data_IF_731548815185
#
_entry.id   IF_731548815185
#
_cell.length_a   1.000
_cell.length_b   1.000
_cell.length_c   1.000
_cell.angle_alpha   90.00
_cell.angle_beta   90.00
_cell.angle_gamma   90.00
#
_symmetry.space_group_name_H-M   'P 1'
#
loop_
_entity.id
_entity.type
_entity.pdbx_description
1 polymer ?
#
# COMPACT_ATOMS: atom_id res chain seq x y z
N UNK A 1 -5.54 0.88 19.88
CA UNK A 1 -4.20 0.38 20.23
C UNK A 1 -3.64 0.16 18.73
N UNK A 2 -3.23 1.03 17.55
CA UNK A 2 -2.77 0.92 16.11
C UNK A 2 -1.81 1.18 16.24
N UNK A 3 -1.04 2.42 17.10
CA UNK A 3 0.49 2.84 16.88
C UNK A 3 1.70 2.19 17.21
N UNK A 4 1.46 0.46 17.65
CA UNK A 4 2.30 -0.54 18.06
C UNK A 4 2.97 -1.05 16.47
N UNK A 5 1.79 -1.08 15.90
CA UNK A 5 2.21 -1.78 14.26
C UNK A 5 3.00 -0.82 13.59
N UNK A 6 2.93 0.74 13.98
CA UNK A 6 3.81 1.47 13.47
C UNK A 6 4.93 1.73 13.75
N UNK A 7 5.74 1.47 14.76
CA UNK A 7 6.69 1.71 15.53
C UNK A 7 7.82 0.47 14.49
N UNK A 8 7.14 -0.81 14.31
CA UNK A 8 8.57 -1.84 13.72
C UNK A 8 8.11 -1.67 12.09
N UNK A 9 7.60 -0.29 11.39
CA UNK A 9 7.24 -0.01 10.19
C UNK A 9 9.33 0.23 9.45
N UNK A 10 10.13 -0.23 10.23
CA UNK A 10 11.42 0.54 9.81
C UNK A 10 12.37 -0.56 8.99
N UNK A 11 11.77 -1.96 9.07
CA UNK A 11 12.41 -3.26 8.47
C UNK A 11 12.01 -3.57 7.63
N UNK A 12 12.50 -4.11 6.64
CA UNK A 12 11.97 -4.52 5.11
C UNK A 12 11.34 -5.97 4.88
N UNK A 13 11.08 -6.32 6.29
CA UNK A 13 10.19 -7.24 6.90
C UNK A 13 8.64 -7.34 6.91
N UNK A 14 8.32 -5.83 6.68
CA UNK A 14 6.89 -4.94 6.65
C UNK A 14 6.10 -5.05 5.64
N UNK A 15 7.39 -4.75 4.23
CA UNK A 15 6.35 -4.81 3.21
C UNK A 15 5.73 -5.79 2.28
N UNK A 16 6.90 -6.80 2.89
CA UNK A 16 5.77 -8.18 2.54
C UNK A 16 4.49 -8.34 3.39
N UNK A 17 5.00 -8.33 5.26
CA UNK A 17 3.51 -8.64 6.04
C UNK A 17 2.59 -7.51 5.66
N UNK A 18 3.03 -6.69 5.13
CA UNK A 18 1.38 -5.80 4.65
C UNK A 18 1.06 -5.87 3.70
N UNK A 19 1.71 -6.80 2.00
CA UNK A 19 1.02 -7.40 1.08
C UNK A 19 0.03 -8.62 1.89
N UNK A 20 0.65 -9.40 2.72
CA UNK A 20 0.24 -10.45 3.03
C UNK A 20 -1.22 -9.73 4.28
N UNK A 21 -1.42 -8.93 4.75
CA UNK A 21 -2.50 -8.65 5.56
C UNK A 21 -3.17 -7.84 4.35
N UNK A 22 -3.14 -7.42 2.96
CA UNK A 22 -3.84 -7.10 2.28
C UNK A 22 -4.37 -8.51 1.72
N UNK A 23 -4.12 -9.66 1.56
CA UNK A 23 -4.69 -11.03 1.26
C UNK A 23 -5.67 -11.41 2.01
N UNK A 24 -5.19 -11.08 3.01
CA UNK A 24 -6.01 -11.44 4.31
C UNK A 24 -7.20 -10.54 4.16
N UNK A 25 -6.95 -9.28 3.78
CA UNK A 25 -8.05 -8.09 4.14
C UNK A 25 -9.37 -8.36 3.31
N UNK A 26 -10.42 -8.83 3.76
CA UNK A 26 -11.43 -9.04 3.27
C UNK A 26 -12.50 -7.58 3.42
N UNK A 27 -11.92 -6.81 4.30
CA UNK A 27 -13.15 -5.42 4.47
C UNK A 27 -12.12 -4.46 3.17
N UNK A 28 -12.98 -3.22 3.33
CA UNK A 28 -12.28 -2.34 2.19
C UNK A 28 -11.07 -1.18 3.31
N UNK A 29 -9.97 -1.49 2.31
CA UNK A 29 -8.76 -0.73 3.17
C UNK A 29 -8.91 1.22 3.13
N UNK A 30 -8.58 0.91 4.67
CA UNK A 30 -8.93 2.65 4.54
C UNK A 30 -7.69 3.65 4.42
N UNK A 31 -7.96 5.03 3.94
CA UNK A 31 -7.00 5.68 3.80
C UNK A 31 -5.43 5.54 3.85
N UNK A 32 -5.57 5.01 5.36
CA UNK A 32 -4.18 4.71 5.76
C UNK A 32 -3.55 3.42 5.28
N UNK A 33 -4.06 2.48 5.46
CA UNK A 33 -3.98 1.17 4.62
C UNK A 33 -3.18 1.56 3.56
N UNK A 34 -4.01 2.30 2.66
CA UNK A 34 -3.93 2.48 1.30
C UNK A 34 -2.48 3.02 0.79
N UNK A 35 -2.27 4.21 1.77
CA UNK A 35 -1.46 4.77 1.57
C UNK A 35 0.18 3.74 2.28
N UNK A 36 -0.26 2.93 3.08
CA UNK A 36 1.13 2.03 4.08
C UNK A 36 1.29 1.28 2.95
N UNK A 37 0.15 0.30 2.17
CA UNK A 37 0.20 -0.59 1.10
C UNK A 37 0.70 -0.02 -0.36
N UNK A 38 0.49 1.11 -0.97
CA UNK A 38 1.16 1.92 -1.80
C UNK A 38 2.79 1.94 -1.15
N UNK A 39 2.86 2.53 -0.31
CA UNK A 39 4.45 3.12 0.15
C UNK A 39 5.14 1.64 0.32
N UNK A 40 4.90 0.32 0.68
CA UNK A 40 5.48 -0.83 0.77
C UNK A 40 5.87 -1.38 -0.37
N UNK A 41 4.75 -1.67 -1.32
CA UNK A 41 5.05 -1.93 -2.84
C UNK A 41 6.56 -1.21 -3.59
N UNK A 42 6.08 0.29 -3.27
CA UNK A 42 7.05 1.38 -3.84
C UNK A 42 8.38 0.71 -3.67
N UNK A 43 8.25 0.56 -2.17
CA UNK A 43 9.68 -0.19 -1.48
C UNK A 43 10.21 -1.58 -1.88
N UNK A 44 9.21 -2.36 -1.85
CA UNK A 44 9.62 -3.66 -2.62
C UNK A 44 10.04 -4.10 -3.83
N UNK A 45 9.76 -2.91 -5.15
CA UNK A 45 10.13 -2.89 -6.52
C UNK A 45 10.25 -4.38 -7.16
N UNK A 46 9.25 -5.39 -6.75
CA UNK A 46 9.20 -6.37 -7.02
C UNK A 46 8.14 -6.58 -7.94
N UNK A 47 7.94 -8.03 -9.01
CA UNK A 47 6.45 -8.31 -9.97
C UNK A 47 5.26 -8.10 -8.62
N UNK A 48 5.51 -9.18 -7.18
CA UNK A 48 4.51 -9.15 -6.88
C UNK A 48 3.76 -8.26 -6.29
N UNK A 49 4.56 -7.32 -6.14
CA UNK A 49 4.44 -5.53 -4.93
C UNK A 49 3.71 -4.91 -6.70
N UNK A 50 3.84 -4.68 -7.98
CA UNK A 50 3.55 -4.56 -8.74
C UNK A 50 2.32 -4.75 -9.19
N UNK A 51 1.83 -6.34 -9.13
CA UNK A 51 0.45 -6.34 -9.38
C UNK A 51 -0.23 -6.28 -8.42
N UNK A 52 -0.06 -6.71 -7.18
CA UNK A 52 -1.18 -6.09 -5.50
C UNK A 52 -0.94 -4.35 -5.48
N UNK A 53 -0.25 -3.73 -6.22
CA UNK A 53 -0.41 -2.29 -6.44
C UNK A 53 -1.62 -1.91 -7.49
N UNK A 54 -1.30 -2.60 -8.53
CA UNK A 54 -2.25 -2.42 -10.08
C UNK A 54 -3.98 -2.83 -9.06
N UNK A 55 -3.91 -4.12 -8.22
CA UNK A 55 -5.09 -4.73 -8.10
C UNK A 55 -5.72 -3.51 -7.00
N UNK A 56 -4.97 -2.86 -6.11
CA UNK A 56 -4.87 -1.89 -5.04
C UNK A 56 -5.64 -0.95 -5.82
N UNK A 57 -5.24 -0.35 -7.33
CA UNK A 57 -5.67 0.91 -7.58
C UNK A 57 -6.62 0.52 -8.31
N UNK A 58 -6.96 -0.89 -8.71
CA UNK A 58 -8.61 -1.40 -8.89
C UNK A 58 -9.31 -1.09 -8.57
N UNK A 59 -9.49 -1.51 -6.74
CA UNK A 59 -10.56 -1.94 -6.00
C UNK A 59 -10.08 -0.63 -4.98
N UNK A 60 -9.34 0.53 -5.75
CA UNK A 60 -9.25 1.90 -4.73
C UNK A 60 -11.00 2.52 -5.20
N UNK A 61 -11.80 3.15 -3.78
CA UNK A 61 -12.71 4.02 -4.29
C UNK A 61 -12.40 5.01 -4.73
N UNK A 62 -13.50 5.30 -5.72
CA UNK A 62 -13.52 7.07 -6.21
C UNK A 62 -12.57 8.15 -4.94
N UNK A 63 -14.41 7.99 -4.25
CA UNK A 63 -13.94 9.12 -2.70
C UNK A 63 -12.44 9.20 -2.30
N UNK A 64 -11.40 8.28 -2.71
CA UNK A 64 -9.81 8.34 -1.93
C UNK A 64 -9.40 9.11 -3.52
N UNK A 65 -9.27 8.86 -4.57
CA UNK A 65 -9.13 9.97 -5.74
C UNK A 65 -8.41 11.37 -5.06
N UNK A 66 -9.60 11.81 -4.85
CA UNK A 66 -9.54 13.20 -4.05
C UNK A 66 -8.36 13.24 -2.85
N UNK A 67 -7.80 12.19 -2.57
CA UNK A 67 -7.11 12.37 -1.25
C UNK A 67 -6.13 12.44 -2.05
N UNK A 68 -5.19 13.47 -1.80
CA UNK A 68 -3.85 13.96 -2.82
C UNK A 68 -2.64 13.38 -2.09
N UNK A 69 -2.89 12.07 -0.35
CA UNK A 69 -2.28 11.46 -0.06
C UNK A 69 -2.09 10.59 -0.30
N UNK A 70 -3.12 9.98 -1.35
CA UNK A 70 -3.06 8.63 -1.69
C UNK A 70 -2.79 8.38 -2.77
N UNK A 71 -3.04 9.62 -3.74
CA UNK A 71 -2.82 9.70 -5.07
C UNK A 71 -1.51 10.08 -5.10
N UNK A 72 -1.06 10.62 -4.58
CA UNK A 72 0.88 11.15 -4.42
C UNK A 72 1.47 9.40 -4.24
N UNK A 73 1.34 8.64 -3.28
CA UNK A 73 1.64 7.05 -2.71
C UNK A 73 1.75 6.61 -4.01
N UNK A 74 0.43 6.65 -4.44
CA UNK A 74 0.10 5.44 -5.90
C UNK A 74 1.14 5.34 -6.80
N UNK A 75 1.17 7.19 -6.91
CA UNK A 75 2.15 7.59 -8.25
C UNK A 75 3.41 7.47 -8.12
N UNK A 76 3.56 7.47 -6.54
CA UNK A 76 5.09 7.10 -6.25
C UNK A 76 6.18 6.21 -6.38
N UNK A 77 4.52 4.87 -6.07
CA UNK A 77 4.59 3.47 -6.49
C UNK A 77 4.91 3.55 -7.86
N UNK A 78 4.01 3.82 -8.41
CA UNK A 78 4.34 3.38 -10.49
C UNK A 78 5.49 4.00 -11.02
N UNK A 79 6.00 5.68 -10.61
CA UNK A 79 7.35 6.00 -10.81
C UNK A 79 8.58 4.82 -10.21
N UNK A 80 8.42 4.32 -9.07
CA UNK A 80 9.71 2.97 -8.94
C UNK A 80 9.53 1.82 -9.56
N UNK A 81 8.92 1.40 -10.13
CA UNK A 81 8.62 0.07 -11.09
C UNK A 81 8.95 0.28 -12.61
N UNK A 82 9.11 1.75 -12.71
CA UNK A 82 9.44 1.69 -14.24
C UNK A 82 10.87 2.07 -14.61
#
# INVERSE_FOLDING_TARGET
>A
MYTIVFKGLITNNVAEKVLDLFDEMKIEPNQFILSTLFNACAKLCNDRAMKIGKELLAKMPENYRDNNIISTSAIDMLMKFG
#
